data_IF_178754437626
#
_entry.id   IF_178754437626
#
_cell.length_a   1.000
_cell.length_b   1.000
_cell.length_c   1.000
_cell.angle_alpha   90.00
_cell.angle_beta   90.00
_cell.angle_gamma   90.00
#
_symmetry.space_group_name_H-M   'P 1'
#
loop_
_entity.id
_entity.type
_entity.pdbx_description
1 polymer ?
#
# COMPACT_ATOMS: atom_id res chain seq x y z
N UNK A 1 -15.35 7.85 -4.57
CA UNK A 1 -14.94 6.93 -3.36
C UNK A 1 -13.65 6.98 -2.66
N UNK A 2 -12.26 6.67 -3.67
CA UNK A 2 -11.15 6.48 -3.03
C UNK A 2 -10.68 7.96 -3.04
N UNK A 3 -10.17 8.40 -4.13
CA UNK A 3 -9.44 9.76 -3.82
C UNK A 3 -10.27 10.69 -2.71
N UNK A 4 -11.63 10.42 -2.75
CA UNK A 4 -12.32 11.59 -1.66
C UNK A 4 -11.86 10.86 -0.33
N UNK A 5 -11.60 9.69 0.11
CA UNK A 5 -11.34 9.33 1.09
C UNK A 5 -9.43 9.89 1.64
N UNK A 6 -8.81 9.98 0.10
CA UNK A 6 -7.28 10.67 0.40
C UNK A 6 -7.47 12.31 0.66
N UNK A 7 -8.89 12.90 -0.01
CA UNK A 7 -8.77 14.28 0.31
C UNK A 7 -9.29 14.90 1.93
N UNK A 8 -10.08 13.47 2.02
CA UNK A 8 -10.33 13.69 3.75
C UNK A 8 -9.27 13.63 4.78
N UNK A 9 -8.37 12.53 4.65
CA UNK A 9 -7.14 12.65 5.08
C UNK A 9 -6.09 13.78 4.97
N UNK A 10 -6.33 13.97 3.49
CA UNK A 10 -4.85 15.30 3.81
C UNK A 10 -5.77 16.47 3.95
N UNK A 11 -7.10 16.91 4.11
CA UNK A 11 -7.64 18.06 4.74
C UNK A 11 -7.90 18.00 6.13
N UNK A 12 -7.83 16.45 7.15
CA UNK A 12 -7.76 16.63 8.46
C UNK A 12 -5.95 16.67 8.71
N UNK A 13 -5.44 16.82 8.08
CA UNK A 13 -3.77 17.23 8.06
C UNK A 13 -3.12 15.48 8.95
N UNK A 14 -3.85 14.74 8.55
CA UNK A 14 -3.23 13.31 8.54
C UNK A 14 -2.65 12.72 7.62
N UNK A 15 -2.12 13.17 6.56
CA UNK A 15 -1.81 13.03 5.48
C UNK A 15 -1.65 14.23 4.96
N UNK A 16 0.05 14.54 4.11
CA UNK A 16 0.74 15.47 4.17
C UNK A 16 0.15 15.74 2.36
N UNK A 17 0.28 17.06 1.59
CA UNK A 17 0.17 16.97 0.31
C UNK A 17 0.94 15.66 -0.66
N UNK A 18 2.06 15.67 -0.35
CA UNK A 18 2.91 14.66 -1.32
C UNK A 18 2.50 13.40 -1.26
N UNK A 19 2.37 12.83 -0.12
CA UNK A 19 1.59 11.52 0.19
C UNK A 19 0.18 11.91 -0.33
N UNK A 20 -0.71 12.59 -0.60
CA UNK A 20 -1.40 12.57 -0.86
C UNK A 20 -1.69 12.77 -2.41
N UNK A 21 -0.62 13.04 -3.30
CA UNK A 21 -0.34 13.41 -4.39
C UNK A 21 -0.13 11.98 -4.96
N UNK A 22 0.96 11.49 -4.31
CA UNK A 22 1.70 9.76 -4.45
C UNK A 22 0.13 8.85 -4.20
N UNK A 23 -0.30 8.86 -3.46
CA UNK A 23 -1.04 7.90 -3.38
C UNK A 23 -2.42 8.18 -4.38
N UNK A 24 -2.83 8.94 -4.83
CA UNK A 24 -4.00 9.46 -5.91
C UNK A 24 -3.01 8.90 -7.42
N UNK A 25 -1.66 8.86 -7.61
CA UNK A 25 -1.12 8.32 -8.58
C UNK A 25 -1.23 6.65 -8.50
N UNK A 26 -1.31 6.25 -7.09
CA UNK A 26 -0.82 4.53 -6.78
C UNK A 26 -2.51 4.32 -7.44
N UNK A 27 -3.59 4.78 -6.77
CA UNK A 27 -4.93 4.61 -7.43
C UNK A 27 -4.99 4.44 -8.57
N UNK A 28 -4.70 5.85 -9.65
CA UNK A 28 -4.83 5.72 -10.90
C UNK A 28 -4.09 4.50 -11.51
N UNK A 29 -2.84 3.67 -10.89
CA UNK A 29 -2.36 2.72 -11.40
C UNK A 29 -3.04 1.40 -11.01
N UNK A 30 -3.59 1.21 -10.14
CA UNK A 30 -4.56 -0.09 -9.32
C UNK A 30 -5.97 -0.06 -10.05
N UNK A 31 -6.63 1.10 -10.50
CA UNK A 31 -7.52 1.32 -11.40
C UNK A 31 -7.58 0.03 -12.66
N UNK A 32 -6.27 0.09 -13.40
CA UNK A 32 -6.04 -0.24 -14.61
C UNK A 32 -5.91 -2.36 -13.68
N UNK A 33 -6.59 -2.52 -12.83
CA UNK A 33 -6.67 -3.65 -12.48
C UNK A 33 -8.22 -4.11 -11.84
N UNK A 34 -8.20 -5.32 -12.08
CA UNK A 34 -10.13 -5.43 -12.05
C UNK A 34 -10.16 -6.10 -10.36
N UNK A 35 -9.52 -5.41 -9.51
CA UNK A 35 -9.81 -5.36 -8.11
C UNK A 35 -10.90 -4.80 -6.97
N UNK A 36 -11.34 -5.94 -6.44
CA UNK A 36 -12.33 -5.18 -4.89
C UNK A 36 -12.37 -4.00 -4.50
N UNK A 37 -13.33 -3.34 -4.78
CA UNK A 37 -12.99 -2.09 -4.54
C UNK A 37 -12.93 -1.56 -2.51
N UNK A 38 -13.57 -2.60 -2.42
CA UNK A 38 -13.40 -2.88 -0.51
C UNK A 38 -11.43 -2.80 0.00
N UNK A 39 -11.52 -3.57 -1.13
CA UNK A 39 -9.96 -4.12 -0.92
C UNK A 39 -8.72 -2.59 -1.58
N UNK A 40 -9.35 -2.52 -2.21
CA UNK A 40 -8.47 -0.87 -2.89
C UNK A 40 -8.48 0.30 -1.78
N UNK A 41 -9.57 0.22 -1.62
CA UNK A 41 -10.07 1.12 -0.05
C UNK A 41 -8.69 1.00 1.07
N UNK A 42 -8.83 -0.33 1.62
CA UNK A 42 -8.52 -0.82 3.03
C UNK A 42 -6.26 -0.75 2.46
N UNK A 43 -6.16 -0.66 1.23
CA UNK A 43 -4.84 -1.02 0.57
C UNK A 43 -4.52 0.82 0.77
N UNK A 44 -4.89 1.22 -0.13
CA UNK A 44 -4.86 2.97 -0.14
C UNK A 44 -4.79 3.72 1.24
N UNK A 45 -6.04 3.46 1.97
CA UNK A 45 -5.65 3.96 3.12
C UNK A 45 -4.36 3.73 3.70
N UNK A 46 -4.12 2.24 3.66
CA UNK A 46 -3.04 1.94 4.68
C UNK A 46 -1.57 2.37 4.20
N UNK A 47 -1.16 2.18 2.78
CA UNK A 47 -0.64 3.52 2.44
C UNK A 47 -0.42 4.70 2.45
N UNK A 48 -1.47 5.40 2.81
CA UNK A 48 -1.17 6.52 2.84
C UNK A 48 -0.81 6.87 3.89
N UNK A 49 -1.17 6.35 4.90
CA UNK A 49 -0.66 6.25 6.63
C UNK A 49 0.52 5.86 6.85
N UNK A 50 1.07 4.63 6.51
CA UNK A 50 2.37 3.69 5.96
C UNK A 50 3.47 5.24 5.41
N UNK A 51 3.19 5.92 4.10
CA UNK A 51 4.65 6.79 3.70
C UNK A 51 3.82 8.08 4.61
N UNK A 52 3.41 8.85 5.28
CA UNK A 52 3.04 9.88 6.01
C UNK A 52 3.67 9.34 7.26
N UNK A 53 4.02 8.31 7.87
CA UNK A 53 4.64 7.55 8.94
C UNK A 53 5.59 7.73 8.88
N UNK A 54 6.26 7.13 8.10
CA UNK A 54 7.78 6.99 7.59
C UNK A 54 8.66 8.28 7.27
N UNK A 55 7.81 9.31 6.67
CA UNK A 55 7.94 10.56 6.28
C UNK A 55 8.42 11.06 7.87
N UNK A 56 7.68 11.02 8.69
CA UNK A 56 7.55 11.86 10.06
C UNK A 56 8.53 11.40 11.25
N UNK A 57 8.09 9.61 11.03
CA UNK A 57 8.80 8.92 12.28
C UNK A 57 10.03 7.61 12.25
N UNK A 58 10.09 7.41 11.17
CA UNK A 58 10.55 5.96 10.41
C UNK A 58 10.56 4.90 10.82
N UNK A 59 9.87 4.92 12.05
CA UNK A 59 9.54 3.62 12.72
C UNK A 59 8.64 2.77 11.77
N UNK A 60 8.21 1.60 11.83
CA UNK A 60 7.35 0.70 11.98
C UNK A 60 7.95 -0.70 12.36
N UNK A 61 6.80 -1.29 12.77
CA UNK A 61 6.88 -2.66 13.65
C UNK A 61 7.32 -3.73 12.44
N UNK A 62 7.61 -4.62 13.19
CA UNK A 62 8.33 -5.87 12.26
C UNK A 62 7.11 -7.13 11.88
N UNK A 63 6.90 -7.51 10.58
CA UNK A 63 6.13 -8.32 10.71
C UNK A 63 6.26 -9.77 11.34
N UNK A 64 5.68 -10.61 11.52
CA UNK A 64 6.34 -11.82 12.29
C UNK A 64 7.20 -12.72 10.82
N UNK A 65 7.81 -13.43 11.20
CA UNK A 65 8.48 -14.22 10.42
C UNK A 65 7.80 -15.78 9.82
N UNK A 66 7.00 -16.34 11.12
CA UNK A 66 6.32 -16.96 10.87
C UNK A 66 5.08 -16.97 9.50
N UNK A 67 3.74 -15.72 10.01
CA UNK A 67 3.54 -14.87 8.98
C UNK A 67 4.02 -14.24 7.49
N UNK A 68 5.45 -13.92 7.81
CA UNK A 68 6.12 -13.78 6.54
C UNK A 68 6.17 -14.92 5.23
N UNK A 69 6.94 -15.99 6.06
CA UNK A 69 7.05 -17.29 5.36
C UNK A 69 5.68 -18.33 4.54
N UNK A 70 4.50 -17.31 5.03
CA UNK A 70 2.91 -17.48 4.71
C UNK A 70 2.72 -16.95 3.21
N UNK A 71 3.24 -15.78 3.23
CA UNK A 71 3.20 -14.18 2.32
C UNK A 71 3.46 -14.86 1.25
N UNK A 72 5.08 -15.14 1.17
CA UNK A 72 6.06 -15.55 0.00
C UNK A 72 5.64 -17.03 -0.62
N UNK A 73 4.59 -17.66 0.22
CA UNK A 73 3.93 -18.87 -0.36
C UNK A 73 3.01 -18.70 -1.04
N UNK A 74 1.81 -17.07 -1.31
CA UNK A 74 0.97 -17.14 -1.90
C UNK A 74 1.59 -17.26 -3.47
N UNK A 75 0.42 -17.81 -4.37
CA UNK A 75 0.09 -18.29 -5.95
C UNK A 75 0.20 -16.48 -5.95
N UNK A 76 0.20 -15.33 -5.31
CA UNK A 76 -0.34 -13.92 -6.41
C UNK A 76 1.14 -13.35 -5.61
N UNK A 77 2.29 -13.69 -4.97
CA UNK A 77 3.28 -13.35 -4.85
C UNK A 77 3.89 -12.53 -5.41
N UNK A 78 4.17 -13.23 -6.39
CA UNK A 78 5.25 -13.12 -7.72
C UNK A 78 4.76 -11.89 -8.23
N UNK A 79 2.41 -12.03 -8.60
CA UNK A 79 2.35 -10.36 -9.37
C UNK A 79 2.35 -8.99 -7.96
N UNK A 80 2.20 -9.46 -6.88
CA UNK A 80 2.67 -8.74 -5.76
C UNK A 80 4.02 -7.76 -5.71
N UNK A 81 4.70 -8.56 -6.23
CA UNK A 81 6.19 -8.14 -6.39
C UNK A 81 5.91 -6.64 -7.38
N UNK A 82 5.47 -7.34 -8.65
CA UNK A 82 5.45 -6.49 -10.01
C UNK A 82 4.47 -4.88 -9.37
N UNK A 83 3.24 -5.77 -9.06
CA UNK A 83 2.64 -4.46 -8.62
C UNK A 83 3.36 -3.08 -8.01
N UNK A 84 3.84 -3.99 -6.64
CA UNK A 84 4.85 -3.14 -5.59
C UNK A 84 5.66 -2.21 -6.26
N UNK A 85 7.01 -3.19 -7.24
CA UNK A 85 7.58 -2.07 -7.88
C UNK A 85 7.44 -1.13 -8.92
N UNK A 86 6.00 -1.10 -9.82
CA UNK A 86 4.67 0.02 -9.98
C UNK A 86 4.79 1.27 -9.00
N UNK A 87 4.21 0.66 -8.32
CA UNK A 87 3.35 2.01 -6.92
C UNK A 87 4.76 2.18 -6.29
N UNK A 88 6.02 2.38 -6.17
CA UNK A 88 6.76 2.54 -5.36
C UNK A 88 7.95 3.52 -6.27
N UNK A 89 7.31 3.32 -7.45
CA UNK A 89 8.85 3.86 -8.26
C UNK A 89 8.65 5.34 -8.03
N UNK A 90 7.71 6.00 -7.75
CA UNK A 90 7.68 7.74 -7.19
C UNK A 90 7.33 8.21 -6.56
N UNK A 91 7.54 6.94 -5.17
CA UNK A 91 7.33 6.84 -3.98
C UNK A 91 8.11 8.46 -3.00
N UNK A 92 7.90 9.29 -2.32
CA UNK A 92 8.28 10.54 -1.32
C UNK A 92 9.54 9.92 -0.13
N UNK A 93 9.65 8.83 -0.12
CA UNK A 93 10.06 7.98 0.82
C UNK A 93 11.17 6.71 0.83
N UNK A 94 12.35 7.03 1.32
CA UNK A 94 12.97 5.23 1.51
C UNK A 94 11.74 4.29 2.22
N UNK A 95 11.28 3.01 1.27
CA UNK A 95 10.45 2.43 2.40
C UNK A 95 11.54 1.79 3.24
N UNK A 96 11.25 1.16 4.66
CA UNK A 96 11.75 0.11 5.00
C UNK A 96 11.30 -0.95 4.72
N UNK A 97 12.32 -2.17 4.61
CA UNK A 97 11.84 -3.77 4.71
C UNK A 97 11.28 -3.85 5.65
N UNK A 98 11.01 -3.62 6.32
CA UNK A 98 9.86 -4.18 7.44
C UNK A 98 8.42 -3.34 6.67
N UNK A 99 8.12 -2.25 6.31
CA UNK A 99 6.94 -1.81 5.57
C UNK A 99 6.67 -2.87 4.39
N UNK A 100 8.08 -2.51 3.67
CA UNK A 100 7.75 -3.20 2.39
C UNK A 100 7.18 -5.05 2.26
N UNK A 101 7.48 -5.80 3.42
CA UNK A 101 6.54 -6.92 4.34
C UNK A 101 5.69 -6.73 3.74
N UNK A 102 4.79 -5.47 4.98
CA UNK A 102 3.14 -5.40 4.94
C UNK A 102 2.82 -4.91 3.75
N UNK A 103 3.27 -4.13 2.73
CA UNK A 103 2.85 -3.91 1.53
C UNK A 103 2.71 -4.72 0.90
N UNK A 104 3.60 -5.88 0.81
CA UNK A 104 3.28 -7.14 -0.20
C UNK A 104 2.34 -7.90 -0.01
N UNK A 105 2.22 -8.05 1.75
CA UNK A 105 1.09 -8.89 2.03
C UNK A 105 -0.02 -8.32 1.87
N UNK A 106 -0.20 -6.96 2.20
CA UNK A 106 -1.92 -6.43 1.55
C UNK A 106 -1.52 -6.94 -0.05
N UNK A 107 -0.70 -6.50 -0.56
CA UNK A 107 -0.94 -6.86 -1.97
C UNK A 107 -1.31 -7.92 -2.43
N UNK A 108 -0.37 -8.91 -1.86
CA UNK A 108 -1.21 -10.43 -1.98
C UNK A 108 -2.69 -10.77 -1.62
N UNK A 109 -3.13 -9.91 -0.36
CA UNK A 109 -4.60 -10.07 -0.39
C UNK A 109 -5.31 -9.71 -1.15
N UNK A 110 -5.10 -8.36 -1.63
CA UNK A 110 -5.45 -7.24 -2.98
C UNK A 110 -5.75 -8.48 -3.93
N UNK A 111 -4.52 -9.22 -4.40
CA UNK A 111 -4.56 -9.63 -5.63
C UNK A 111 -5.16 -11.05 -5.64
N UNK A 112 -6.00 -11.69 -4.21
CA UNK A 112 -6.28 -12.82 -4.33
C UNK A 112 -7.74 -12.65 -4.42
N UNK A 113 -8.17 -13.48 -5.34
CA UNK A 113 -9.85 -13.45 -6.29
C UNK A 113 -9.96 -14.60 -4.68
N UNK A 114 -11.34 -14.15 -4.59
CA UNK A 114 -12.41 -15.20 -3.95
C UNK A 114 -12.20 -16.17 -4.26
N UNK A 115 -12.36 -17.79 -4.28
CA UNK A 115 -12.84 -18.69 -4.73
C UNK A 115 -14.60 -18.97 -5.01
#
# INVERSE_FOLDING_TARGET
MLKERIEILRSAAIINDDVAQYVNKVIDILQKYDFDESKMEMFTTHLAMAVQRIMVSGAVEQLDDAIWNEVQAFNTFDEAKQVYSNITRDVPVKIPESEEKFLLMHLCNLLQKEC
#
